data_IF_764271480496
#
_entry.id   IF_764271480496
#
_cell.length_a   1.000
_cell.length_b   1.000
_cell.length_c   1.000
_cell.angle_alpha   90.00
_cell.angle_beta   90.00
_cell.angle_gamma   90.00
#
_symmetry.space_group_name_H-M   'P 1'
#
loop_
_entity.id
_entity.type
_entity.pdbx_description
1 polymer ?
#
# COMPACT_ATOMS: atom_id res chain seq x y z
N UNK A 1 43.22 42.07 19.04
CA UNK A 1 41.97 42.40 19.24
C UNK A 1 40.94 41.47 19.64
N UNK A 2 39.94 41.64 20.22
CA UNK A 2 39.16 40.71 21.56
C UNK A 2 38.35 39.94 20.66
N UNK A 3 38.49 38.70 22.12
CA UNK A 3 37.70 37.51 21.77
C UNK A 3 36.43 37.28 21.74
N UNK A 4 35.77 36.30 21.49
CA UNK A 4 34.68 35.18 22.29
C UNK A 4 35.36 33.90 21.58
N UNK A 5 34.93 33.08 22.93
CA UNK A 5 34.66 31.53 23.15
C UNK A 5 33.15 32.15 23.52
N UNK A 6 32.66 30.62 22.69
CA UNK A 6 30.96 30.80 23.18
C UNK A 6 30.99 28.98 23.66
N UNK A 7 30.94 28.88 24.90
CA UNK A 7 30.60 27.76 25.50
C UNK A 7 29.26 27.16 25.71
N UNK A 8 28.76 26.63 25.10
CA UNK A 8 27.91 25.44 24.87
C UNK A 8 27.50 24.54 26.45
N UNK A 9 27.21 24.87 27.15
CA UNK A 9 26.38 23.95 28.06
C UNK A 9 25.20 23.31 27.45
N UNK A 10 24.92 21.54 27.77
CA UNK A 10 23.88 20.96 27.75
C UNK A 10 23.44 19.91 28.66
N UNK A 11 22.65 20.21 29.20
CA UNK A 11 22.39 19.37 30.32
C UNK A 11 22.37 17.99 30.26
N UNK A 12 22.43 17.13 31.76
CA UNK A 12 22.42 15.43 31.54
C UNK A 12 20.77 15.44 32.13
N UNK A 13 19.99 14.84 31.32
CA UNK A 13 18.98 14.40 31.78
C UNK A 13 18.83 13.20 32.20
N UNK A 14 18.90 12.76 33.26
CA UNK A 14 18.67 11.19 34.14
C UNK A 14 17.38 10.75 34.18
N UNK A 15 16.96 9.56 33.21
CA UNK A 15 15.94 8.89 33.35
C UNK A 15 16.36 8.15 34.32
N UNK A 16 15.06 7.74 35.35
CA UNK A 16 15.17 6.16 36.09
C UNK A 16 13.93 5.72 35.71
N UNK A 17 14.16 4.60 34.75
CA UNK A 17 12.37 4.10 34.65
C UNK A 17 12.41 2.57 35.53
N UNK A 18 11.36 2.51 36.07
CA UNK A 18 11.55 1.75 37.24
C UNK A 18 10.98 -0.27 36.63
N UNK A 19 11.40 -1.03 36.40
CA UNK A 19 11.42 -2.70 36.40
C UNK A 19 9.93 -3.01 37.05
N UNK A 20 8.91 -3.37 35.80
CA UNK A 20 7.59 -3.66 36.78
C UNK A 20 7.61 -5.31 35.63
N UNK A 21 7.91 -6.17 36.70
CA UNK A 21 7.63 -7.78 36.30
C UNK A 21 6.29 -8.12 36.46
N UNK A 22 5.50 -8.19 36.01
CA UNK A 22 4.41 -8.87 36.24
C UNK A 22 4.01 -9.76 34.88
N UNK A 23 3.62 -11.15 35.06
CA UNK A 23 3.47 -12.71 35.20
C UNK A 23 2.83 -13.22 34.75
N UNK A 24 2.37 -14.64 34.84
CA UNK A 24 2.52 -15.61 33.32
C UNK A 24 1.23 -15.99 33.63
N UNK A 25 0.45 -16.55 32.76
CA UNK A 25 -0.97 -17.25 32.54
C UNK A 25 -1.10 -17.97 31.11
N UNK A 26 -0.42 -19.25 31.17
CA UNK A 26 -1.02 -19.93 30.44
C UNK A 26 -2.56 -20.80 30.42
N UNK A 27 -3.48 -20.67 29.81
CA UNK A 27 -3.90 -22.12 29.64
C UNK A 27 -4.31 -22.55 28.12
N UNK A 28 -3.90 -23.41 27.88
CA UNK A 28 -5.04 -24.27 27.12
C UNK A 28 -5.86 -24.31 26.20
N UNK A 29 -6.34 -25.03 25.39
CA UNK A 29 -7.44 -26.04 24.72
C UNK A 29 -7.73 -25.99 23.12
N UNK A 30 -7.25 -26.86 22.46
CA UNK A 30 -8.17 -28.49 21.97
C UNK A 30 -8.64 -28.19 20.90
N UNK A 31 -8.15 -29.27 19.77
CA UNK A 31 -8.70 -29.00 18.56
C UNK A 31 -9.66 -29.98 18.31
N UNK A 32 -10.68 -29.40 17.44
CA UNK A 32 -11.75 -30.28 16.87
C UNK A 32 -11.58 -30.24 15.10
N UNK A 33 -11.17 -31.17 14.77
CA UNK A 33 -11.80 -31.58 13.03
C UNK A 33 -12.98 -31.76 13.16
N UNK A 34 -13.30 -31.77 11.74
CA UNK A 34 -13.14 -33.08 10.47
C UNK A 34 -14.49 -32.48 9.46
N UNK A 35 -14.38 -32.93 8.48
CA UNK A 35 -13.51 -33.15 7.06
C UNK A 35 -14.46 -32.18 5.72
N UNK A 36 -13.74 -31.90 5.02
CA UNK A 36 -13.93 -31.40 3.77
C UNK A 36 -15.11 -32.80 2.47
N UNK A 37 -16.16 -32.13 1.51
CA UNK A 37 -15.95 -33.03 0.55
C UNK A 37 -15.64 -32.60 -1.02
N UNK A 38 -15.40 -33.50 -1.25
CA UNK A 38 -14.79 -33.43 -3.10
C UNK A 38 -15.19 -32.84 -4.04
N UNK A 39 -14.99 -32.27 -5.14
CA UNK A 39 -15.82 -32.20 -5.99
C UNK A 39 -14.99 -31.84 -7.61
N UNK A 40 -14.98 -32.90 -8.32
CA UNK A 40 -13.79 -33.17 -9.30
C UNK A 40 -14.24 -32.05 -10.89
N UNK A 41 -14.24 -32.46 -11.60
CA UNK A 41 -13.83 -31.29 -12.67
C UNK A 41 -14.60 -30.96 -13.98
N UNK A 42 -15.43 -30.64 -14.29
CA UNK A 42 -15.80 -30.36 -15.68
C UNK A 42 -14.96 -29.96 -16.88
N UNK A 43 -14.54 -31.00 -17.45
CA UNK A 43 -13.71 -30.09 -19.10
C UNK A 43 -15.32 -30.15 -20.00
N UNK A 44 -14.83 -29.28 -20.78
CA UNK A 44 -15.32 -29.05 -22.17
C UNK A 44 -14.61 -28.21 -23.08
N UNK A 45 -14.35 -28.57 -24.16
CA UNK A 45 -12.97 -28.21 -25.43
C UNK A 45 -14.34 -27.39 -26.23
N UNK A 46 -13.25 -26.78 -27.04
CA UNK A 46 -14.12 -26.24 -28.62
C UNK A 46 -13.34 -24.88 -28.94
N UNK A 47 -12.43 -24.70 -30.13
CA UNK A 47 -12.65 -23.95 -30.92
C UNK A 47 -12.05 -22.50 -31.03
N UNK A 48 -10.71 -22.67 -32.08
CA UNK A 48 -10.17 -21.73 -32.37
C UNK A 48 -11.32 -21.73 -33.66
N UNK A 49 -11.19 -20.40 -34.78
CA UNK A 49 -10.60 -20.12 -35.85
C UNK A 49 -10.77 -18.53 -36.33
N UNK A 50 -10.01 -17.70 -36.53
CA UNK A 50 -9.38 -17.42 -37.92
C UNK A 50 -9.02 -16.03 -38.11
N UNK A 51 -8.41 -15.19 -38.45
CA UNK A 51 -7.53 -14.12 -38.98
C UNK A 51 -8.30 -13.73 -40.42
N UNK A 52 -7.97 -12.31 -40.33
CA UNK A 52 -7.73 -12.18 -41.62
C UNK A 52 -6.34 -10.50 -41.47
N UNK A 53 -5.64 -10.58 -42.05
CA UNK A 53 -4.58 -9.64 -42.53
C UNK A 53 -4.90 -8.66 -43.82
N UNK A 54 -4.52 -7.89 -44.34
CA UNK A 54 -4.27 -6.83 -44.25
C UNK A 54 -4.98 -5.50 -44.55
N UNK A 55 -4.89 -3.63 -44.46
CA UNK A 55 -5.50 -2.90 -45.25
C UNK A 55 -4.59 -1.85 -44.91
N UNK A 56 -3.82 -1.26 -45.69
CA UNK A 56 -3.34 0.03 -45.62
C UNK A 56 -3.72 0.86 -46.38
N UNK A 57 -3.85 2.39 -46.39
CA UNK A 57 -3.04 3.70 -46.78
C UNK A 57 -3.34 4.47 -45.97
N UNK A 58 -1.52 5.06 -45.73
CA UNK A 58 -0.82 6.35 -46.74
C UNK A 58 -1.96 7.48 -46.58
N UNK A 59 -1.68 8.75 -46.12
CA UNK A 59 -1.90 9.75 -45.92
C UNK A 59 -1.26 10.97 -45.09
N UNK A 60 -0.35 12.04 -45.12
CA UNK A 60 -0.14 13.08 -45.21
C UNK A 60 -0.10 13.56 -43.99
N UNK A 61 1.69 14.03 -43.59
CA UNK A 61 1.96 14.91 -42.78
C UNK A 61 1.32 16.67 -43.04
N UNK A 62 0.49 16.76 -41.73
CA UNK A 62 0.34 18.64 -41.82
C UNK A 62 0.83 19.29 -40.71
N UNK A 63 1.60 19.89 -40.73
CA UNK A 63 2.77 21.02 -39.98
C UNK A 63 1.21 21.40 -38.92
N UNK A 64 1.55 21.44 -37.54
CA UNK A 64 0.56 22.08 -36.51
C UNK A 64 1.15 23.84 -36.63
N UNK A 65 -0.10 24.83 -37.38
CA UNK A 65 0.04 26.01 -36.72
C UNK A 65 0.19 26.45 -35.32
N UNK A 66 1.09 27.00 -34.77
CA UNK A 66 0.95 27.65 -33.21
C UNK A 66 -0.54 28.53 -32.37
N UNK A 67 -1.17 27.51 -32.46
CA UNK A 67 -2.14 28.46 -31.41
C UNK A 67 -1.87 28.63 -29.95
N UNK A 68 -2.41 29.45 -29.33
CA UNK A 68 -1.87 29.80 -27.94
C UNK A 68 -2.64 29.16 -26.85
N UNK A 69 -2.00 28.13 -26.25
CA UNK A 69 -2.04 27.17 -25.09
C UNK A 69 -3.10 27.47 -24.78
N UNK A 70 -4.36 26.87 -24.46
CA UNK A 70 -5.68 27.23 -23.81
C UNK A 70 -4.86 27.22 -22.66
N UNK A 71 -5.73 27.62 -21.08
CA UNK A 71 -5.47 27.69 -19.82
C UNK A 71 -5.69 26.42 -19.81
N UNK A 72 -5.11 25.84 -18.73
CA UNK A 72 -5.03 24.44 -17.99
C UNK A 72 -6.67 24.20 -18.09
N UNK A 73 -7.02 22.97 -18.36
CA UNK A 73 -7.75 22.20 -17.78
C UNK A 73 -7.71 21.72 -16.24
N UNK A 74 -8.90 22.32 -15.72
CA UNK A 74 -8.82 21.73 -14.02
C UNK A 74 -8.31 20.01 -14.14
N UNK A 75 -7.30 20.00 -13.49
CA UNK A 75 -6.81 18.12 -13.22
C UNK A 75 -8.18 16.97 -13.32
N UNK A 76 -8.33 15.98 -14.04
CA UNK A 76 -9.17 15.14 -13.89
C UNK A 76 -9.03 14.79 -12.88
N UNK A 77 -10.29 14.35 -12.30
CA UNK A 77 -10.66 13.38 -11.15
C UNK A 77 -10.07 12.27 -11.56
N UNK A 78 -8.98 11.38 -10.44
CA UNK A 78 -8.33 10.57 -10.31
C UNK A 78 -9.87 9.29 -10.75
N UNK A 79 -9.70 8.44 -11.89
CA UNK A 79 -10.37 7.14 -12.02
C UNK A 79 -10.15 6.32 -10.82
N UNK A 80 -11.41 6.03 -10.39
CA UNK A 80 -10.93 4.81 -8.83
C UNK A 80 -11.55 3.61 -9.80
N UNK A 81 -10.74 2.70 -9.10
CA UNK A 81 -10.93 1.13 -9.17
C UNK A 81 -11.60 0.47 -8.16
N UNK A 82 -12.40 0.18 -7.98
CA UNK A 82 -12.85 -0.26 -6.70
C UNK A 82 -13.03 -2.14 -7.11
N UNK A 83 -12.19 -2.52 -6.16
CA UNK A 83 -11.52 -4.26 -6.00
C UNK A 83 -12.45 -4.69 -4.98
N UNK A 84 -12.84 -5.89 -5.52
CA UNK A 84 -13.45 -7.11 -4.28
C UNK A 84 -12.47 -8.08 -4.03
N UNK A 85 -11.78 -7.97 -2.80
CA UNK A 85 -11.06 -8.90 -1.88
C UNK A 85 -9.67 -8.13 -2.08
N UNK A 86 -8.96 -9.29 -1.81
CA UNK A 86 -7.51 -8.91 -1.82
C UNK A 86 -6.31 -9.01 -3.19
N UNK A 87 -6.93 -8.92 -4.21
CA UNK A 87 -6.19 -9.33 -5.57
C UNK A 87 -6.78 -8.10 -6.50
N UNK A 88 -5.43 -7.06 -6.94
CA UNK A 88 -5.57 -6.56 -8.35
C UNK A 88 -4.46 -7.01 -9.21
N UNK A 89 -4.65 -7.12 -10.53
CA UNK A 89 -4.05 -7.68 -11.47
C UNK A 89 -4.37 -6.18 -12.86
N UNK A 90 -2.96 -6.27 -13.36
CA UNK A 90 -3.13 -5.85 -15.34
C UNK A 90 -2.00 -6.65 -15.48
N UNK A 91 -1.63 -6.10 -16.50
CA UNK A 91 -0.92 -7.49 -17.59
C UNK A 91 0.63 -7.04 -17.43
N UNK A 92 0.63 -5.86 -16.88
CA UNK A 92 2.64 -5.61 -16.39
C UNK A 92 2.45 -6.09 -14.60
N UNK A 93 1.37 -6.00 -14.03
CA UNK A 93 1.45 -5.93 -12.64
C UNK A 93 0.85 -6.74 -11.81
N UNK A 94 1.19 -7.12 -10.54
CA UNK A 94 0.31 -7.66 -9.12
C UNK A 94 -0.15 -7.56 -8.00
N UNK A 95 -0.66 -6.85 -7.28
CA UNK A 95 -0.85 -6.85 -5.84
C UNK A 95 -1.65 -7.62 -5.20
N UNK A 96 -1.37 -8.16 -4.22
CA UNK A 96 -1.75 -9.05 -3.34
C UNK A 96 -1.86 -8.36 -1.88
N UNK A 97 -2.67 -8.26 -1.19
CA UNK A 97 -2.79 -7.83 0.07
C UNK A 97 -2.86 -9.64 0.96
N UNK A 98 -1.35 -9.74 1.46
CA UNK A 98 -0.99 -11.20 1.72
C UNK A 98 -1.40 -11.21 3.53
N UNK A 99 -1.45 -9.89 4.05
CA UNK A 99 -1.87 -9.93 5.57
C UNK A 99 -2.41 -8.59 5.93
N UNK A 100 -3.63 -8.80 6.47
CA UNK A 100 -4.10 -7.33 7.20
C UNK A 100 -4.44 -7.87 8.84
N UNK A 101 -3.77 -7.19 9.48
CA UNK A 101 -3.70 -7.96 11.45
C UNK A 101 -3.83 -7.32 12.05
N UNK A 102 -4.00 -7.43 13.64
CA UNK A 102 -3.57 -6.12 14.48
C UNK A 102 -2.95 -7.12 15.39
N UNK A 103 -1.39 -7.27 15.62
CA UNK A 103 -0.48 -8.32 15.76
C UNK A 103 0.33 -8.00 16.97
N UNK A 104 1.03 -6.84 16.88
CA UNK A 104 2.15 -6.18 17.37
C UNK A 104 2.26 -4.74 17.58
N UNK A 105 2.97 -4.49 18.63
CA UNK A 105 2.99 -3.30 18.95
C UNK A 105 4.20 -3.31 17.98
N UNK A 106 4.44 -2.03 17.05
CA UNK A 106 6.12 -2.04 16.48
C UNK A 106 6.95 -1.50 16.94
N UNK A 107 8.06 -1.45 17.69
CA UNK A 107 8.64 -0.69 18.05
C UNK A 107 9.19 0.55 17.29
N UNK A 108 8.93 2.18 18.04
CA UNK A 108 8.93 1.99 18.94
C UNK A 108 7.54 2.52 19.25
N UNK A 109 6.36 2.12 18.72
CA UNK A 109 5.02 2.80 19.09
C UNK A 109 4.49 2.04 20.44
N UNK A 110 3.45 2.88 21.16
CA UNK A 110 3.15 2.25 22.13
C UNK A 110 1.52 1.79 21.90
N UNK A 111 1.22 2.21 20.91
CA UNK A 111 -0.13 1.59 20.35
C UNK A 111 0.13 0.45 19.01
N UNK A 112 -1.09 -0.43 19.23
CA UNK A 112 -1.21 -1.59 18.61
C UNK A 112 -1.72 -0.84 16.92
N UNK A 113 -0.62 -0.97 16.29
CA UNK A 113 -0.97 -0.23 14.74
C UNK A 113 -2.28 -1.25 13.61
N UNK A 114 -2.68 -1.24 12.98
CA UNK A 114 -3.71 -2.04 11.77
C UNK A 114 -2.33 -2.32 10.54
N UNK A 115 -2.15 -3.71 10.56
CA UNK A 115 -1.15 -3.68 9.78
C UNK A 115 -1.33 -4.66 8.41
N UNK A 116 -1.27 -3.78 7.24
CA UNK A 116 -1.57 -4.44 5.66
C UNK A 116 -0.04 -4.46 5.48
N UNK A 117 0.07 -5.67 4.73
CA UNK A 117 1.11 -6.75 4.21
C UNK A 117 0.70 -6.70 2.75
N UNK A 118 1.06 -5.78 1.57
CA UNK A 118 1.51 -5.96 0.04
C UNK A 118 2.18 -6.72 -0.15
N UNK A 119 1.86 -7.34 -1.28
CA UNK A 119 3.03 -8.07 -2.71
C UNK A 119 2.83 -7.58 -3.91
N UNK A 120 3.28 -6.97 -3.95
CA UNK A 120 3.45 -6.06 -5.39
C UNK A 120 4.91 -7.19 -6.19
N UNK A 121 4.36 -7.69 -7.57
CA UNK A 121 5.15 -8.61 -8.18
C UNK A 121 4.80 -7.37 -9.93
N UNK A 122 5.99 -7.19 -10.35
CA UNK A 122 6.47 -7.05 -11.55
C UNK A 122 6.04 -8.02 -13.01
N UNK A 123 5.31 -8.27 -13.61
CA UNK A 123 4.49 -9.09 -14.47
C UNK A 123 5.34 -8.43 -15.96
N UNK A 124 5.84 -7.56 -15.87
CA UNK A 124 5.67 -6.65 -17.14
C UNK A 124 7.53 -7.42 -18.26
N UNK A 125 7.62 -6.80 -19.25
CA UNK A 125 9.11 -6.75 -19.71
C UNK A 125 10.21 -6.03 -19.37
N UNK A 126 9.64 -5.10 -18.30
CA UNK A 126 10.82 -4.46 -18.46
C UNK A 126 10.96 -4.20 -16.72
N UNK A 127 12.01 -3.37 -16.36
CA UNK A 127 12.20 -2.59 -14.99
C UNK A 127 10.74 -2.04 -14.58
N UNK A 128 11.02 -2.03 -13.47
CA UNK A 128 9.47 -1.25 -12.76
C UNK A 128 10.13 -0.49 -11.39
N UNK A 129 9.80 0.64 -11.13
CA UNK A 129 9.87 1.12 -9.79
C UNK A 129 8.51 1.78 -8.94
N UNK A 130 8.72 0.38 -7.83
CA UNK A 130 8.05 0.88 -6.85
C UNK A 130 8.01 1.83 -6.08
N UNK A 131 7.33 3.23 -5.58
CA UNK A 131 6.92 3.84 -4.60
C UNK A 131 5.46 3.37 -3.65
N UNK A 132 5.94 3.17 -2.28
CA UNK A 132 5.39 2.99 -1.31
C UNK A 132 4.19 4.00 -0.92
N UNK A 133 3.04 3.69 -0.65
CA UNK A 133 1.92 4.87 -0.20
C UNK A 133 2.57 5.14 1.06
N UNK A 134 3.19 4.85 2.04
CA UNK A 134 3.44 5.20 3.31
C UNK A 134 4.47 6.58 3.22
N UNK A 135 3.76 7.58 3.49
CA UNK A 135 4.58 9.33 3.45
C UNK A 135 5.91 9.07 4.93
N UNK A 136 6.49 10.04 4.12
CA UNK A 136 7.31 10.43 4.99
C UNK A 136 7.21 11.27 6.52
N UNK A 137 7.05 11.39 7.37
CA UNK A 137 6.62 12.45 8.68
C UNK A 137 7.35 13.73 8.17
N UNK A 138 8.52 14.11 7.43
CA UNK A 138 8.56 15.17 6.75
C UNK A 138 7.73 15.54 6.01
N UNK A 139 6.96 15.25 5.27
CA UNK A 139 5.82 15.09 3.95
C UNK A 139 5.48 16.10 3.80
N UNK A 140 5.18 17.54 3.47
CA UNK A 140 3.65 17.54 3.71
C UNK A 140 2.11 17.54 2.78
N UNK A 141 2.70 16.01 2.36
CA UNK A 141 1.51 15.46 1.32
C UNK A 141 0.10 15.82 2.06
N UNK A 142 -0.60 16.08 1.62
CA UNK A 142 -1.86 16.85 2.00
C UNK A 142 -2.63 15.53 2.67
N UNK A 143 -4.08 15.19 3.58
CA UNK A 143 -4.48 14.31 4.08
C UNK A 143 -5.45 13.74 3.57
N UNK A 144 -6.06 14.32 2.39
CA UNK A 144 -6.68 13.97 1.81
C UNK A 144 -5.87 13.08 -0.14
N UNK A 145 -4.36 12.96 0.40
CA UNK A 145 -3.61 12.35 -0.58
C UNK A 145 -3.03 10.83 -0.27
N UNK A 146 -2.99 10.65 1.58
CA UNK A 146 -2.84 9.84 2.03
C UNK A 146 -3.53 8.42 2.01
N UNK A 147 -2.90 7.34 2.26
CA UNK A 147 -3.59 6.02 2.18
C UNK A 147 -4.40 6.49 3.52
N UNK A 148 -5.34 5.51 4.04
CA UNK A 148 -6.35 5.19 4.74
C UNK A 148 -7.07 3.82 4.63
N UNK A 149 -7.54 3.30 5.79
CA UNK A 149 -8.83 2.21 5.93
C UNK A 149 -9.66 2.66 6.35
N UNK A 150 -11.12 2.48 6.14
CA UNK A 150 -12.56 3.14 6.17
C UNK A 150 -13.16 1.70 6.75
N UNK A 151 -13.86 1.72 8.00
CA UNK A 151 -15.25 0.92 7.93
C UNK A 151 -15.91 1.07 7.52
N UNK A 152 -16.58 0.12 7.80
CA UNK A 152 -18.55 -0.06 7.41
C UNK A 152 -19.62 0.82 7.96
N UNK A 153 -18.73 1.72 9.14
CA UNK A 153 -19.47 2.96 9.92
C UNK A 153 -19.38 4.21 9.55
N UNK A 154 -17.76 4.51 8.94
CA UNK A 154 -17.49 5.68 8.28
C UNK A 154 -16.54 6.15 8.92
N UNK A 155 -15.61 5.28 10.22
CA UNK A 155 -14.49 5.40 10.65
C UNK A 155 -13.29 5.03 9.89
N UNK A 156 -12.37 6.52 9.74
CA UNK A 156 -11.03 6.75 8.89
C UNK A 156 -9.70 5.82 9.97
N UNK A 157 -8.72 5.49 9.10
CA UNK A 157 -7.91 4.87 9.84
C UNK A 157 -6.78 5.64 9.47
N UNK A 158 -6.11 6.56 9.51
CA UNK A 158 -4.83 7.05 8.50
C UNK A 158 -3.67 6.06 8.65
N UNK A 159 -2.89 6.13 7.18
CA UNK A 159 -1.71 5.84 7.42
C UNK A 159 -0.58 6.02 8.45
N UNK A 160 0.14 5.62 9.00
CA UNK A 160 1.21 6.37 10.14
C UNK A 160 2.71 6.55 9.41
N UNK A 161 2.85 7.69 9.19
CA UNK A 161 4.18 7.85 8.48
C UNK A 161 5.39 7.47 8.70
N UNK A 162 6.09 6.93 7.78
CA UNK A 162 7.82 6.51 8.30
C UNK A 162 8.49 7.69 8.54
N UNK A 163 9.35 7.25 9.79
CA UNK A 163 10.06 8.04 10.60
C UNK A 163 11.05 8.34 9.59
N UNK A 164 11.42 9.67 9.62
CA UNK A 164 12.68 10.27 8.43
C UNK A 164 14.49 9.21 9.79
N UNK A 165 14.75 8.12 7.99
CA UNK A 165 16.00 7.89 8.00
C UNK A 165 16.04 6.24 9.49
N UNK A 166 14.32 5.97 9.58
CA UNK A 166 14.44 5.07 10.56
C UNK A 166 13.17 4.64 10.11
N UNK A 167 12.73 3.66 8.60
CA UNK A 167 11.92 3.21 8.54
C UNK A 167 11.29 1.91 9.23
N UNK A 168 10.00 1.50 9.74
CA UNK A 168 9.34 0.40 10.05
C UNK A 168 10.24 -0.83 10.00
N UNK A 169 10.44 -1.72 10.49
CA UNK A 169 10.74 -3.54 9.72
C UNK A 169 9.71 -4.04 9.02
N UNK A 170 10.20 -3.84 7.74
CA UNK A 170 9.66 -4.59 6.59
C UNK A 170 8.87 -3.39 5.90
N UNK A 171 8.68 -2.08 6.12
CA UNK A 171 8.68 -0.89 5.29
C UNK A 171 9.56 -0.71 3.99
N UNK A 172 8.97 -0.52 2.96
CA UNK A 172 9.46 -0.22 1.85
C UNK A 172 9.42 1.25 1.55
N UNK A 173 10.39 1.89 0.95
CA UNK A 173 9.98 3.35 0.45
C UNK A 173 10.00 3.30 -0.87
N UNK A 174 11.25 3.20 -1.74
CA UNK A 174 11.29 2.71 -3.24
C UNK A 174 11.67 1.43 -3.59
N UNK A 175 11.57 0.57 -4.10
CA UNK A 175 12.37 -0.21 -4.53
C UNK A 175 12.20 -0.54 -6.74
N UNK A 176 13.26 -0.41 -7.06
CA UNK A 176 13.53 -0.99 -8.52
C UNK A 176 12.73 -2.64 -8.85
N UNK A 177 11.87 -3.19 -9.57
CA UNK A 177 11.68 -4.46 -9.36
C UNK A 177 12.26 -5.12 -10.97
N UNK A 178 12.83 -5.89 -10.59
CA UNK A 178 13.15 -6.71 -12.62
C UNK A 178 11.89 -7.38 -12.65
N UNK A 179 12.05 -7.74 -14.03
CA UNK A 179 10.65 -8.74 -14.66
C UNK A 179 10.56 -10.07 -13.65
N UNK A 180 9.39 -9.87 -13.29
CA UNK A 180 8.71 -11.23 -12.32
C UNK A 180 9.29 -11.15 -11.11
N UNK A 181 10.10 -10.16 -10.37
CA UNK A 181 10.21 -9.70 -9.29
C UNK A 181 9.68 -9.27 -8.34
N UNK A 182 9.24 -9.93 -6.90
CA UNK A 182 8.65 -9.14 -6.40
C UNK A 182 8.85 -8.52 -5.16
N UNK A 183 8.24 -7.47 -4.34
CA UNK A 183 8.50 -6.90 -2.93
C UNK A 183 7.22 -7.24 -1.65
N UNK A 184 7.60 -6.94 -0.82
CA UNK A 184 6.63 -6.99 0.20
C UNK A 184 7.18 -5.44 1.00
N UNK A 185 5.89 -4.87 1.44
CA UNK A 185 5.69 -3.85 1.64
C UNK A 185 4.70 -3.67 2.73
N UNK A 186 5.20 -2.97 4.04
CA UNK A 186 4.58 -2.66 5.31
C UNK A 186 3.66 -1.29 5.62
N UNK A 187 2.57 -1.69 5.04
CA UNK A 187 1.76 -0.40 5.56
C UNK A 187 1.10 -0.46 7.36
N UNK A 188 0.83 0.54 7.70
CA UNK A 188 1.11 0.92 9.03
C UNK A 188 -0.02 1.92 9.07
N UNK A 189 -1.31 1.19 9.58
CA UNK A 189 -2.39 2.37 9.88
C UNK A 189 -2.84 2.26 11.02
N UNK A 190 -3.70 3.87 11.47
CA UNK A 190 -4.07 3.53 13.00
C UNK A 190 -4.67 2.75 13.76
N UNK A 191 -5.10 2.35 15.18
CA UNK A 191 -5.39 1.57 15.60
C UNK A 191 -6.93 1.12 15.18
N UNK A 192 -7.56 -0.08 14.70
CA UNK A 192 -9.10 -0.44 14.05
C UNK A 192 -9.73 -0.07 15.62
N UNK A 193 -11.30 0.17 15.28
CA UNK A 193 -12.50 0.35 16.80
C UNK A 193 -12.55 -1.51 16.85
N UNK A 194 -12.53 -1.53 18.23
CA UNK A 194 -13.01 -3.03 18.61
C UNK A 194 -13.85 -3.83 17.80
N UNK A 195 -13.75 -4.68 16.91
CA UNK A 195 -15.30 -5.92 16.43
C UNK A 195 -15.06 -4.71 15.38
N UNK A 196 -14.57 -4.14 14.53
CA UNK A 196 -14.81 -4.19 13.21
C UNK A 196 -13.84 -5.34 12.51
N UNK A 197 -15.14 -5.73 11.25
CA UNK A 197 -15.25 -6.56 10.52
C UNK A 197 -15.04 -6.82 8.39
N UNK A 198 -15.60 -5.29 8.50
CA UNK A 198 -15.45 -5.04 6.75
C UNK A 198 -14.93 -3.34 7.18
N UNK A 199 -13.60 -3.70 5.69
CA UNK A 199 -12.64 -2.33 5.89
C UNK A 199 -12.56 -2.40 4.09
N UNK A 200 -12.56 -1.03 3.68
CA UNK A 200 -12.20 -0.73 2.39
C UNK A 200 -10.68 -0.15 2.58
N UNK A 201 -9.45 -0.48 2.22
CA UNK A 201 -8.16 -0.03 1.90
C UNK A 201 -7.73 0.98 1.05
N UNK A 202 -7.63 2.30 0.72
CA UNK A 202 -7.65 2.99 0.07
C UNK A 202 -6.41 3.75 -0.73
N UNK A 203 -5.82 2.72 -1.33
CA UNK A 203 -4.71 3.62 -1.65
C UNK A 203 -4.63 4.15 -3.19
N UNK A 204 -4.32 5.84 -3.10
CA UNK A 204 -4.34 6.90 -3.72
C UNK A 204 -3.24 6.66 -5.30
N UNK A 205 -4.40 7.01 -6.20
CA UNK A 205 -3.03 7.27 -7.18
C UNK A 205 -1.97 7.86 -7.20
N UNK A 206 -1.19 7.30 -7.87
CA UNK A 206 0.24 7.90 -8.11
C UNK A 206 0.97 7.20 -9.61
N UNK A 207 1.98 7.43 -9.96
CA UNK A 207 2.61 6.97 -11.27
C UNK A 207 2.92 5.56 -11.45
N UNK A 208 2.60 4.94 -10.41
CA UNK A 208 2.91 3.23 -10.71
C UNK A 208 1.62 2.90 -10.70
N UNK A 209 -0.03 3.58 -10.14
CA UNK A 209 -0.76 3.06 -11.17
C UNK A 209 -1.78 3.22 -11.96
N UNK A 210 -0.52 4.80 -12.63
CA UNK A 210 -1.35 5.53 -13.68
C UNK A 210 -2.41 6.30 -13.15
N UNK A 211 -2.41 6.80 -12.09
CA UNK A 211 -2.98 7.88 -10.99
C UNK A 211 -4.31 7.22 -10.78
N UNK A 212 -4.37 5.73 -10.80
CA UNK A 212 -5.76 5.77 -10.26
C UNK A 212 -5.95 5.19 -9.17
N UNK A 213 -6.84 5.55 -8.35
CA UNK A 213 -7.28 5.20 -6.84
C UNK A 213 -7.37 3.65 -6.86
N UNK A 214 -7.24 3.21 -6.04
CA UNK A 214 -7.46 1.40 -5.81
C UNK A 214 -8.21 1.74 -4.28
N UNK A 215 -9.06 0.80 -4.15
CA UNK A 215 -9.72 0.64 -3.34
C UNK A 215 -10.13 -1.16 -3.21
N UNK A 216 -9.63 -1.35 -2.02
CA UNK A 216 -9.57 -2.78 -1.19
C UNK A 216 -10.76 -3.00 -0.66
N UNK A 217 -11.60 -4.03 -1.06
CA UNK A 217 -12.88 -4.08 -0.09
C UNK A 217 -12.72 -5.45 0.44
N UNK A 218 -12.78 -5.90 1.71
CA UNK A 218 -12.34 -7.53 2.52
C UNK A 218 -12.87 -7.28 3.55
N UNK A 219 -13.21 -8.50 4.30
CA UNK A 219 -13.07 -8.60 5.49
C UNK A 219 -12.30 -9.32 6.39
N UNK A 220 -12.57 -8.34 7.48
CA UNK A 220 -11.16 -9.34 8.66
C UNK A 220 -11.50 -10.29 9.45
N UNK A 221 -10.97 -11.62 9.57
CA UNK A 221 -11.29 -12.95 10.69
C UNK A 221 -12.34 -12.82 11.48
#
# INVERSE_FOLDING_TARGET
MKKQLCVKWSRYVLIVSVLSLNACGQKNQTAQETPAPDTKPVVTDSTIPKEPTPSQPSGASATPESKPKPASEPPKENEVLNISGKLYKTNDKLFIISAAESKQTVPPMEQTPFNVTLRISNKGQEEMVYHSWTPLESDNTPDAKRAFVADDQGNQYPIIPAKQGQPYEGQVREKTLKPGEAVKDLLLFSELKPGTKRIALHLPGNEFNGYKDLIFHFQLP
#
